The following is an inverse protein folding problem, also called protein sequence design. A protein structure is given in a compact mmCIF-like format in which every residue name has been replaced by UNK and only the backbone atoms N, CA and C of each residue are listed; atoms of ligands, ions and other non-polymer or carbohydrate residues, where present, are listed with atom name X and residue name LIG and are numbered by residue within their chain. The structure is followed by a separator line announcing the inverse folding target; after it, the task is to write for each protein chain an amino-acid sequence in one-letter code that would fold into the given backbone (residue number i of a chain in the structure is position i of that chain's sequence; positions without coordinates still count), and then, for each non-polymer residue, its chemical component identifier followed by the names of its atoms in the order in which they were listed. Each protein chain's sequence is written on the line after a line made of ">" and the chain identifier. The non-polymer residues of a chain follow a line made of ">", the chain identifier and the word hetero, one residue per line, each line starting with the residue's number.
data_IF_419387256940
#
_entry.id   IF_419387256940
#
_cell.length_a   1.000
_cell.length_b   1.000
_cell.length_c   1.000
_cell.angle_alpha   90.00
_cell.angle_beta   90.00
_cell.angle_gamma   90.00
#
_symmetry.space_group_name_H-M   'P 1'
#
loop_
_entity.id
_entity.type
_entity.pdbx_description
1 polymer ?
#
# COMPACT_ATOMS: atom_id res chain seq x y z
N UNK A 1 -22.27 39.51 27.86
CA UNK A 1 -21.57 39.44 26.94
C UNK A 1 -21.65 38.48 25.58
N UNK A 2 -21.64 38.64 25.02
CA UNK A 2 -22.19 37.91 23.04
C UNK A 2 -21.46 37.09 22.64
N UNK A 3 -21.31 36.29 22.78
CA UNK A 3 -20.15 35.01 22.09
C UNK A 3 -19.90 35.90 20.65
N UNK A 4 -19.10 36.63 20.43
CA UNK A 4 -18.34 36.53 18.82
C UNK A 4 -17.73 35.03 18.17
N UNK A 5 -18.87 34.44 16.91
CA UNK A 5 -17.76 33.55 16.31
C UNK A 5 -16.31 33.61 16.36
N UNK A 6 -15.65 32.77 16.33
CA UNK A 6 -14.33 32.27 16.44
C UNK A 6 -13.94 31.96 14.74
N UNK A 7 -13.48 33.16 14.41
CA UNK A 7 -13.27 33.36 12.99
C UNK A 7 -11.77 33.28 12.75
N UNK A 8 -11.14 31.79 12.81
CA UNK A 8 -10.70 31.30 12.21
C UNK A 8 -10.99 31.60 10.98
N UNK A 9 -9.90 31.12 9.89
CA UNK A 9 -10.07 30.94 8.29
C UNK A 9 -10.63 29.68 8.11
N UNK A 10 -11.73 29.50 7.88
CA UNK A 10 -11.91 28.34 7.81
C UNK A 10 -11.90 27.31 6.85
N UNK A 11 -11.21 26.71 7.01
CA UNK A 11 -10.80 25.40 6.18
C UNK A 11 -11.67 25.40 4.64
N UNK A 12 -11.48 26.19 3.62
CA UNK A 12 -12.57 26.22 2.43
C UNK A 12 -11.98 25.32 1.95
N UNK A 13 -12.92 24.39 1.48
CA UNK A 13 -12.95 22.98 0.49
C UNK A 13 -12.58 23.69 -0.93
N UNK A 14 -12.48 23.06 -1.91
CA UNK A 14 -11.83 23.09 -3.21
C UNK A 14 -12.91 23.47 -4.13
N UNK A 15 -13.41 24.70 -4.81
CA UNK A 15 -14.24 24.88 -5.50
C UNK A 15 -13.96 24.69 -6.70
N UNK A 16 -14.31 23.23 -7.20
CA UNK A 16 -13.43 22.53 -8.65
C UNK A 16 -14.70 23.86 -9.40
N UNK A 17 -15.94 24.16 -9.71
CA UNK A 17 -16.78 24.69 -10.42
C UNK A 17 -16.36 26.40 -11.03
N UNK A 18 -16.01 27.06 -9.93
CA UNK A 18 -15.47 28.35 -10.02
C UNK A 18 -13.76 28.01 -10.40
N UNK A 19 -13.03 27.17 -10.10
CA UNK A 19 -11.59 27.08 -9.99
C UNK A 19 -11.37 26.45 -11.90
N UNK A 20 -12.46 25.78 -12.63
CA UNK A 20 -12.61 25.69 -13.55
C UNK A 20 -12.60 26.73 -14.77
N UNK A 21 -13.89 27.57 -14.42
CA UNK A 21 -14.08 28.68 -14.38
C UNK A 21 -12.72 29.83 -14.85
N UNK A 22 -12.43 30.16 -13.49
CA UNK A 22 -11.25 31.05 -13.52
C UNK A 22 -9.73 30.32 -14.12
N UNK A 23 -9.59 29.31 -14.69
CA UNK A 23 -8.44 28.46 -15.30
C UNK A 23 -8.49 28.37 -16.78
N UNK A 24 -10.25 28.55 -17.30
CA UNK A 24 -10.92 28.34 -18.76
C UNK A 24 -10.08 26.92 -18.95
N UNK A 25 -10.63 26.12 -18.19
CA UNK A 25 -10.12 24.70 -18.35
C UNK A 25 -11.38 23.93 -18.45
N UNK A 26 -11.44 22.81 -18.45
CA UNK A 26 -12.37 21.70 -18.64
C UNK A 26 -11.94 20.22 -17.57
N UNK A 27 -12.85 19.76 -16.87
CA UNK A 27 -12.72 18.81 -16.34
C UNK A 27 -12.78 17.48 -17.30
N UNK A 28 -11.53 16.19 -17.08
CA UNK A 28 -11.28 15.20 -17.69
C UNK A 28 -13.00 14.67 -17.30
N UNK A 29 -13.34 13.42 -18.23
CA UNK A 29 -14.83 12.59 -18.16
C UNK A 29 -14.10 11.57 -17.64
N UNK A 30 -15.47 11.80 -16.24
CA UNK A 30 -15.27 10.37 -15.65
C UNK A 30 -15.12 9.05 -16.30
N UNK A 31 -15.60 8.63 -17.24
CA UNK A 31 -15.41 7.67 -18.13
C UNK A 31 -14.14 7.16 -18.55
N UNK A 32 -13.42 8.34 -18.28
CA UNK A 32 -11.72 8.08 -19.28
C UNK A 32 -10.73 7.38 -17.64
N UNK A 33 -11.45 7.18 -16.21
CA UNK A 33 -10.92 6.80 -15.18
C UNK A 33 -11.26 4.91 -15.07
N UNK A 34 -10.14 4.38 -14.58
CA UNK A 34 -11.16 3.33 -13.84
C UNK A 34 -10.96 3.26 -12.70
N UNK A 35 -12.12 4.32 -12.18
CA UNK A 35 -13.09 4.36 -10.74
C UNK A 35 -14.12 3.99 -11.03
N UNK A 36 -15.18 3.90 -9.65
CA UNK A 36 -16.32 3.46 -9.34
C UNK A 36 -16.85 4.82 -9.51
N UNK A 37 -17.79 5.19 -10.54
CA UNK A 37 -18.36 6.33 -10.49
C UNK A 37 -19.14 6.88 -8.92
N UNK A 38 -19.74 5.96 -7.90
CA UNK A 38 -19.68 6.25 -6.62
C UNK A 38 -18.32 5.94 -5.96
N UNK A 39 -18.35 6.36 -5.50
CA UNK A 39 -16.91 5.69 -4.64
C UNK A 39 -17.36 4.88 -3.23
N UNK A 40 -16.76 3.65 -3.63
CA UNK A 40 -16.77 2.09 -2.52
C UNK A 40 -16.90 2.62 -1.22
N UNK A 41 -17.34 2.23 -1.08
CA UNK A 41 -17.72 2.21 1.01
C UNK A 41 -16.74 1.46 1.58
N UNK A 42 -16.15 2.32 2.37
CA UNK A 42 -14.95 1.53 3.12
C UNK A 42 -15.48 0.94 4.69
N UNK A 43 -15.33 -0.28 4.66
CA UNK A 43 -15.84 -0.71 5.88
C UNK A 43 -14.50 -1.61 7.02
N UNK A 44 -13.79 -1.48 6.37
CA UNK A 44 -12.15 -1.89 7.17
C UNK A 44 -12.22 -1.10 8.19
N UNK A 45 -11.47 -1.41 9.77
CA UNK A 45 -11.03 -0.99 11.25
C UNK A 45 -10.03 -0.78 11.00
N UNK A 46 -9.05 0.27 11.99
CA UNK A 46 -7.88 0.39 11.96
C UNK A 46 -7.32 -1.17 13.06
N UNK A 47 -6.34 -1.48 12.61
CA UNK A 47 -5.97 -2.56 13.56
C UNK A 47 -6.09 -3.76 12.74
N UNK A 48 -7.03 -4.08 11.78
CA UNK A 48 -7.64 -5.34 11.23
C UNK A 48 -5.86 -5.91 10.46
N UNK A 49 -6.15 -6.88 10.00
CA UNK A 49 -5.24 -7.34 8.96
C UNK A 49 -5.78 -7.88 7.89
N UNK A 50 -4.90 -7.79 6.50
CA UNK A 50 -5.37 -8.44 4.88
C UNK A 50 -4.13 -8.62 4.37
N UNK A 51 -4.30 -9.77 3.39
CA UNK A 51 -2.92 -10.44 2.89
C UNK A 51 -2.64 -9.24 1.62
N UNK A 52 -2.05 -8.39 1.20
CA UNK A 52 -1.29 -7.61 0.49
C UNK A 52 0.11 -7.96 -0.09
N UNK A 53 0.23 -6.95 -1.84
CA UNK A 53 1.89 -6.98 -2.40
C UNK A 53 2.32 -5.89 -1.48
N UNK A 54 3.29 -6.43 -1.46
CA UNK A 54 4.79 -5.23 -0.89
C UNK A 54 4.98 -4.66 -1.99
N UNK A 55 4.75 -3.33 -2.47
CA UNK A 55 5.48 -2.21 -3.36
C UNK A 55 6.40 -2.60 -4.12
N UNK A 56 7.55 -2.89 -3.19
CA UNK A 56 9.14 -2.93 -3.28
C UNK A 56 9.11 -3.86 -3.96
N UNK A 57 8.52 -5.35 -3.70
CA UNK A 57 8.56 -6.42 -4.84
C UNK A 57 6.90 -7.16 -4.93
N UNK A 58 6.47 -6.58 -6.17
CA UNK A 58 5.10 -7.01 -6.48
C UNK A 58 4.72 -8.32 -6.52
N UNK A 59 5.42 -9.42 -6.66
CA UNK A 59 5.58 -10.85 -7.29
C UNK A 59 4.98 -11.63 -5.76
N UNK A 60 5.06 -11.18 -4.72
CA UNK A 60 4.95 -11.65 -2.92
C UNK A 60 4.15 -11.36 -2.43
N UNK A 61 3.09 -11.96 -2.33
CA UNK A 61 1.81 -11.39 -0.99
C UNK A 61 2.49 -11.86 0.42
N UNK A 62 2.18 -10.86 1.22
CA UNK A 62 2.78 -10.04 2.38
C UNK A 62 1.71 -10.11 3.52
N UNK A 63 1.66 -9.97 4.77
CA UNK A 63 0.55 -9.35 5.59
C UNK A 63 0.64 -7.98 5.98
N UNK A 64 -0.69 -7.23 5.90
CA UNK A 64 -0.28 -5.98 6.26
C UNK A 64 -1.42 -5.58 7.02
N UNK A 65 -1.13 -4.96 7.83
CA UNK A 65 -2.04 -4.20 8.96
C UNK A 65 -2.39 -2.86 8.68
N UNK A 66 -3.77 -2.58 8.45
CA UNK A 66 -4.34 -1.02 8.58
C UNK A 66 -4.09 -0.52 9.60
N UNK A 67 -3.36 0.96 8.99
CA UNK A 67 -2.58 1.97 10.05
C UNK A 67 -3.39 3.17 10.01
N UNK A 68 -4.40 3.30 9.15
CA UNK A 68 -5.25 4.85 9.19
C UNK A 68 -5.70 4.21 7.68
N UNK A 69 -7.07 5.48 7.57
CA UNK A 69 -8.16 5.58 6.69
C UNK A 69 -8.17 6.81 5.92
N UNK A 70 -8.78 7.17 4.89
CA UNK A 70 -9.03 8.58 4.52
C UNK A 70 -10.22 7.85 3.61
N UNK A 71 -11.51 8.26 3.29
CA UNK A 71 -12.59 7.81 2.64
C UNK A 71 -12.93 6.14 2.36
N UNK A 72 -12.59 5.85 1.17
CA UNK A 72 -12.33 4.73 0.55
C UNK A 72 -10.82 4.08 0.22
N UNK A 73 -9.88 5.02 0.91
CA UNK A 73 -8.35 4.43 1.10
C UNK A 73 -7.92 3.92 2.91
N UNK A 74 -7.60 3.11 2.51
CA UNK A 74 -6.34 2.25 3.37
C UNK A 74 -5.24 2.33 3.81
N UNK A 75 -4.29 2.93 4.31
CA UNK A 75 -3.14 3.23 4.90
C UNK A 75 -2.70 1.57 5.30
N UNK A 76 -1.52 1.26 4.71
CA UNK A 76 -1.62 -0.14 5.51
C UNK A 76 0.25 -0.29 5.82
N UNK A 77 0.81 -0.97 6.93
CA UNK A 77 2.01 -1.10 7.23
C UNK A 77 2.15 -2.71 6.92
N UNK A 78 3.30 -2.83 6.50
CA UNK A 78 3.54 -4.45 6.05
C UNK A 78 3.92 -4.94 7.45
N UNK A 79 3.88 -6.45 8.55
CA UNK A 79 3.55 -6.84 9.53
C UNK A 79 4.92 -6.94 9.69
N UNK A 80 5.84 -6.28 10.99
CA UNK A 80 7.40 -7.10 11.12
C UNK A 80 8.21 -6.26 10.67
N UNK A 81 7.80 -4.81 9.76
CA UNK A 81 8.51 -3.68 8.92
C UNK A 81 8.10 -2.21 9.68
N UNK A 82 8.72 -1.11 10.01
CA UNK A 82 8.94 -0.09 10.11
C UNK A 82 7.48 0.76 9.78
N UNK A 83 7.62 2.19 9.81
CA UNK A 83 6.40 2.97 9.40
C UNK A 83 6.75 3.74 8.29
N UNK A 84 7.92 3.54 7.58
CA UNK A 84 8.49 4.31 6.31
C UNK A 84 8.36 4.20 5.28
N UNK A 85 8.17 3.22 5.37
CA UNK A 85 7.06 2.00 3.73
C UNK A 85 5.68 2.02 3.97
N UNK A 86 4.72 3.06 4.94
CA UNK A 86 3.36 2.48 5.21
C UNK A 86 2.96 2.88 3.33
N UNK A 87 2.39 2.52 2.71
CA UNK A 87 1.04 2.81 1.97
C UNK A 87 0.06 2.63 1.71
N UNK A 88 -0.94 3.72 1.11
CA UNK A 88 -2.03 3.79 0.54
C UNK A 88 -2.76 2.45 -0.42
N UNK A 89 -4.27 1.90 -0.22
CA UNK A 89 -4.34 1.44 -1.36
C UNK A 89 -6.08 1.67 -1.26
N UNK A 90 -6.96 1.81 -2.24
CA UNK A 90 -8.46 1.90 -2.31
C UNK A 90 -8.77 0.27 -2.02
N UNK A 91 -9.68 0.22 -1.43
CA UNK A 91 -10.80 -0.98 -0.59
C UNK A 91 -10.95 -1.58 -2.27
N UNK A 92 -11.46 -1.37 -2.78
CA UNK A 92 -11.23 -2.14 -4.53
C UNK A 92 -10.07 -2.47 -4.91
N UNK A 93 -8.90 -2.49 -4.71
CA UNK A 93 -7.70 -2.50 -5.11
C UNK A 93 -7.60 -4.00 -5.29
N UNK A 94 -6.39 -4.32 -6.24
CA UNK A 94 -6.58 -5.90 -6.72
C UNK A 94 -5.34 -6.30 -5.28
N UNK A 95 -4.78 -5.21 -4.93
CA UNK A 95 -3.34 -5.48 -4.63
C UNK A 95 -3.75 -5.82 -3.07
N UNK A 96 -4.63 -5.71 -2.70
CA UNK A 96 -5.40 -6.78 -1.42
C UNK A 96 -6.44 -7.44 -1.44
N UNK A 97 -6.67 -8.45 -0.29
CA UNK A 97 -7.01 -9.57 -0.53
C UNK A 97 -7.85 -10.41 0.72
N UNK A 98 -8.56 -11.11 0.98
CA UNK A 98 -9.26 -11.73 2.36
C UNK A 98 -7.67 -12.73 2.93
N UNK A 99 -7.91 -12.81 3.95
CA UNK A 99 -6.75 -13.49 4.51
C UNK A 99 -6.92 -15.26 3.88
N UNK A 100 -5.97 -15.79 3.99
CA UNK A 100 -6.46 -17.29 3.43
C UNK A 100 -6.34 -17.39 1.84
N UNK A 101 -6.21 -16.14 1.26
CA UNK A 101 -6.39 -16.05 -0.58
C UNK A 101 -5.32 -17.03 -1.45
N UNK A 102 -3.70 -15.98 -0.56
CA UNK A 102 -3.05 -17.14 -0.74
C UNK A 102 -2.92 -18.42 -1.07
N UNK A 103 -3.11 -19.10 0.11
CA UNK A 103 -2.96 -20.61 0.67
C UNK A 103 -4.00 -21.14 -0.28
N UNK A 104 -5.38 -20.47 -0.87
CA UNK A 104 -6.34 -20.97 -1.15
C UNK A 104 -5.87 -21.31 -2.93
N UNK A 105 -4.87 -20.80 -3.40
CA UNK A 105 -4.40 -20.17 -4.70
C UNK A 105 -2.87 -21.57 -4.64
N UNK A 106 -2.60 -21.95 -3.52
CA UNK A 106 -1.38 -22.49 -3.46
C UNK A 106 -0.28 -21.66 -3.73
N UNK A 107 -0.89 -20.58 -3.31
CA UNK A 107 1.10 -20.11 -2.93
C UNK A 107 1.24 -19.80 -0.95
N UNK A 108 2.54 -19.28 -0.77
CA UNK A 108 2.34 -18.94 0.89
C UNK A 108 2.69 -17.54 0.77
N UNK A 109 2.54 -17.02 1.83
CA UNK A 109 2.47 -15.91 2.57
C UNK A 109 4.15 -15.97 2.70
N UNK A 110 4.60 -14.69 2.47
CA UNK A 110 5.97 -14.45 2.47
C UNK A 110 6.36 -13.60 3.59
N UNK A 111 7.66 -13.26 4.31
CA UNK A 111 7.91 -11.60 4.90
C UNK A 111 8.37 -10.73 3.95
N UNK A 112 7.91 -9.74 4.26
CA UNK A 112 7.69 -8.25 3.36
C UNK A 112 9.21 -8.22 3.29
N UNK A 113 9.56 -7.30 2.40
CA UNK A 113 11.13 -6.72 2.35
C UNK A 113 10.98 -5.69 3.10
N UNK A 114 12.65 -5.56 4.01
CA UNK A 114 12.58 -4.97 5.18
C UNK A 114 11.83 -5.23 6.66
N UNK A 115 11.51 -7.01 6.62
CA UNK A 115 11.22 -7.46 7.79
C UNK A 115 12.30 -7.61 8.71
N UNK A 116 11.71 -6.51 9.65
CA UNK A 116 13.44 -6.35 11.00
C UNK A 116 13.93 -7.59 11.48
N UNK A 117 13.49 -8.58 11.18
CA UNK A 117 13.88 -10.16 12.25
C UNK A 117 14.72 -10.77 10.86
N UNK A 118 15.70 -11.52 11.14
CA UNK A 118 16.07 -12.89 10.29
C UNK A 118 14.80 -13.53 9.67
N UNK A 119 14.97 -13.65 8.18
CA UNK A 119 13.90 -14.50 7.52
C UNK A 119 13.61 -15.83 7.91
N UNK A 120 14.52 -16.71 8.37
CA UNK A 120 14.37 -17.84 9.15
C UNK A 120 13.55 -17.78 10.78
N UNK A 121 13.48 -16.51 10.91
CA UNK A 121 12.47 -16.28 12.10
C UNK A 121 11.24 -16.01 11.78
N UNK A 122 10.95 -15.70 10.43
CA UNK A 122 9.46 -15.64 9.62
C UNK A 122 8.43 -16.50 10.37
N UNK A 123 8.57 -17.82 10.26
CA UNK A 123 7.63 -19.12 10.15
C UNK A 123 6.91 -18.67 11.66
N UNK A 124 7.89 -18.29 13.32
CA UNK A 124 7.64 -18.26 14.45
C UNK A 124 6.78 -17.02 14.77
N UNK A 125 7.43 -16.05 13.64
CA UNK A 125 7.09 -15.04 14.07
C UNK A 125 5.12 -15.05 13.35
N UNK A 126 4.95 -15.56 12.20
CA UNK A 126 3.71 -15.31 11.77
C UNK A 126 2.97 -16.60 12.88
N UNK A 127 2.95 -17.39 12.73
CA UNK A 127 2.69 -18.32 13.89
C UNK A 127 2.24 -17.79 15.35
N UNK A 128 3.03 -16.27 16.09
CA UNK A 128 2.47 -16.00 17.09
C UNK A 128 1.89 -14.81 16.94
N UNK A 129 1.79 -13.73 15.70
CA UNK A 129 1.72 -12.86 15.99
C UNK A 129 0.59 -12.28 14.53
N UNK A 130 0.21 -13.48 13.44
CA UNK A 130 -0.41 -13.41 12.32
C UNK A 130 -1.36 -14.18 12.11
N UNK A 131 -1.19 -15.18 12.57
CA UNK A 131 -2.08 -16.61 12.67
C UNK A 131 -3.60 -16.32 13.08
N UNK A 132 -3.64 -15.98 13.81
CA UNK A 132 -4.90 -15.61 14.91
C UNK A 132 -5.33 -14.17 14.96
N UNK A 133 -5.11 -13.38 14.16
CA UNK A 133 -4.79 -11.51 13.93
C UNK A 133 -6.25 -11.45 13.67
N UNK A 134 -6.62 -10.30 13.91
CA UNK A 134 -8.03 -9.51 13.67
C UNK A 134 -8.18 -9.53 12.01
N UNK A 135 -8.51 -10.46 11.54
CA UNK A 135 -8.49 -9.80 9.73
C UNK A 135 -9.70 -9.64 9.52
N UNK A 136 -9.06 -8.65 8.51
CA UNK A 136 -10.74 -8.17 7.48
C UNK A 136 -11.53 -9.01 7.33
N UNK A 137 -12.98 -8.67 7.26
CA UNK A 137 -13.90 -9.62 7.11
C UNK A 137 -14.12 -9.43 5.36
N UNK A 138 -14.52 -10.82 4.30
CA UNK A 138 -14.84 -10.81 3.07
C UNK A 138 -15.00 -9.48 2.53
N UNK A 139 -16.22 -9.35 2.99
CA UNK A 139 -17.46 -8.13 2.64
C UNK A 139 -16.54 -6.76 2.64
N UNK A 140 -15.08 -6.55 3.28
CA UNK A 140 -14.81 -5.32 3.37
C UNK A 140 -13.82 -5.31 2.01
N UNK A 141 -13.78 -6.30 1.14
CA UNK A 141 -13.02 -5.98 0.03
C UNK A 141 -13.93 -5.76 -1.55
N UNK A 142 -13.76 -4.86 -2.07
CA UNK A 142 -14.76 -4.53 -3.14
C UNK A 142 -14.07 -4.35 -4.16
N UNK A 143 -15.07 -4.84 -5.72
CA UNK A 143 -14.83 -5.03 -6.82
C UNK A 143 -14.08 -4.33 -7.70
N UNK A 144 -13.10 -4.47 -8.05
CA UNK A 144 -12.46 -3.12 -9.08
C UNK A 144 -13.09 -3.02 -9.78
N UNK A 145 -13.52 -1.79 -10.39
CA UNK A 145 -13.98 -1.14 -11.45
C UNK A 145 -13.36 -1.66 -12.99
N UNK A 146 -14.24 -1.46 -14.06
CA UNK A 146 -13.74 -2.04 -15.54
C UNK A 146 -12.74 -0.88 -15.97
N UNK A 147 -12.04 -1.29 -16.34
CA UNK A 147 -10.58 -0.72 -17.32
C UNK A 147 -11.50 -0.11 -18.15
N UNK A 148 -10.96 1.28 -18.47
CA UNK A 148 -11.37 2.16 -19.93
C UNK A 148 -10.40 1.43 -20.88
N UNK A 149 -11.27 1.22 -22.32
CA UNK A 149 -10.33 0.27 -23.02
C UNK A 149 -9.39 1.21 -23.68
N UNK A 150 -9.60 2.55 -23.73
CA UNK A 150 -8.63 3.12 -24.24
C UNK A 150 -8.26 4.23 -23.52
N UNK A 151 -7.26 5.13 -23.90
CA UNK A 151 -6.53 6.58 -23.53
C UNK A 151 -7.55 7.65 -23.99
N UNK A 152 -8.71 8.25 -23.61
CA UNK A 152 -9.49 9.31 -24.02
C UNK A 152 -9.23 10.72 -23.27
N UNK A 153 -7.99 11.08 -22.21
CA UNK A 153 -7.51 12.11 -21.70
C UNK A 153 -6.94 12.63 -22.94
N UNK A 154 -7.24 14.42 -23.13
CA UNK A 154 -6.75 15.63 -23.54
C UNK A 154 -5.79 16.27 -22.80
N UNK A 155 -4.68 16.62 -23.59
CA UNK A 155 -4.14 17.76 -22.71
C UNK A 155 -4.84 19.19 -22.40
N UNK A 156 -4.59 19.76 -21.24
CA UNK A 156 -5.35 20.44 -20.74
C UNK A 156 -6.43 20.27 -19.91
N UNK A 157 -6.85 19.20 -19.44
CA UNK A 157 -8.08 18.37 -18.68
C UNK A 157 -7.75 18.77 -17.49
N UNK A 158 -8.40 18.91 -16.60
CA UNK A 158 -8.10 18.98 -14.92
C UNK A 158 -8.95 17.61 -14.24
N UNK A 159 -7.74 17.15 -13.26
CA UNK A 159 -8.22 15.71 -12.63
C UNK A 159 -7.78 15.87 -11.40
N UNK A 160 -8.01 14.93 -10.45
CA UNK A 160 -7.57 14.79 -9.04
C UNK A 160 -6.69 13.85 -9.23
N UNK A 161 -5.13 14.23 -8.32
CA UNK A 161 -4.39 12.80 -8.81
C UNK A 161 -3.69 12.46 -7.37
N UNK A 162 -2.84 11.73 -7.04
CA UNK A 162 -2.22 11.55 -5.65
C UNK A 162 -0.69 11.82 -5.90
N UNK A 163 -0.18 12.68 -4.70
CA UNK A 163 0.89 13.45 -4.39
C UNK A 163 1.98 11.92 -4.67
N UNK A 164 3.01 11.64 -5.77
CA UNK A 164 3.68 10.59 -5.81
C UNK A 164 5.21 10.50 -4.33
N UNK A 165 5.33 11.89 -4.37
CA UNK A 165 6.01 12.28 -3.03
C UNK A 165 5.63 12.43 -1.66
N UNK A 166 3.86 12.68 -1.72
CA UNK A 166 3.39 12.70 -0.51
C UNK A 166 1.94 12.17 -0.45
N UNK A 167 2.25 10.77 -0.54
CA UNK A 167 0.90 9.68 -1.47
C UNK A 167 -0.46 9.95 -0.13
N UNK A 168 -0.20 11.00 1.03
CA UNK A 168 -1.25 11.00 2.07
C UNK A 168 -2.20 12.16 0.72
N UNK A 169 -1.55 13.17 0.20
CA UNK A 169 -2.67 13.83 -0.71
C UNK A 169 -2.71 13.50 -1.98
N UNK A 170 -4.01 14.04 -2.05
CA UNK A 170 -4.81 14.14 -3.59
C UNK A 170 -4.90 15.52 -3.76
N UNK A 171 -4.08 16.04 -4.82
CA UNK A 171 -3.82 17.38 -5.03
C UNK A 171 -4.87 17.53 -7.07
N UNK A 172 -5.13 18.84 -6.76
CA UNK A 172 -5.82 19.25 -8.56
C UNK A 172 -4.53 19.24 -8.74
N UNK A 173 -4.86 18.29 -10.83
CA UNK A 173 -3.64 18.36 -11.32
C UNK A 173 -4.59 18.73 -12.91
N UNK A 174 -3.66 18.29 -13.61
CA UNK A 174 -3.22 19.04 -15.29
C UNK A 174 -2.76 17.47 -16.28
N UNK A 175 -3.35 17.87 -16.99
CA UNK A 175 -2.94 16.21 -18.17
C UNK A 175 -2.19 17.88 -19.11
N UNK A 176 -0.89 17.35 -18.69
CA UNK A 176 0.20 18.42 -19.20
C UNK A 176 0.84 17.98 -20.70
N UNK A 177 0.68 16.37 -20.99
CA UNK A 177 0.41 15.50 -22.14
C UNK A 177 0.27 14.31 -22.39
N UNK A 178 0.03 14.31 -23.57
CA UNK A 178 -0.33 12.20 -24.00
C UNK A 178 1.05 11.90 -24.16
N UNK A 179 1.56 10.58 -23.85
CA UNK A 179 2.55 9.70 -24.19
C UNK A 179 1.35 8.79 -24.78
N UNK A 180 1.95 9.23 -25.93
CA UNK A 180 1.42 7.93 -27.41
C UNK A 180 2.43 6.94 -27.36
N UNK A 181 1.66 5.83 -27.56
CA UNK A 181 2.18 4.73 -27.42
C UNK A 181 2.47 3.72 -26.38
N UNK A 182 2.11 4.26 -25.28
CA UNK A 182 2.81 4.13 -23.74
C UNK A 182 1.66 4.30 -22.88
N UNK A 183 0.39 4.11 -23.53
CA UNK A 183 -0.72 3.87 -22.55
C UNK A 183 -0.68 5.32 -21.48
N UNK A 184 0.51 6.64 -21.07
CA UNK A 184 -0.08 6.65 -20.35
C UNK A 184 -0.12 8.20 -20.40
N UNK A 185 -0.22 9.28 -19.17
CA UNK A 185 -0.56 10.76 -19.18
C UNK A 185 0.63 10.95 -18.46
N UNK A 186 1.23 12.70 -18.78
CA UNK A 186 1.57 13.33 -18.18
C UNK A 186 1.00 14.35 -17.35
N UNK A 187 1.00 14.41 -15.96
CA UNK A 187 0.65 14.86 -14.87
C UNK A 187 1.48 16.49 -14.55
N UNK A 188 0.66 17.31 -14.56
CA UNK A 188 1.09 18.56 -13.13
C UNK A 188 0.26 18.56 -12.27
N UNK A 189 1.24 18.71 -11.00
CA UNK A 189 -0.12 19.10 -9.87
C UNK A 189 -0.09 20.79 -9.93
N UNK A 190 -1.70 21.06 -9.67
CA UNK A 190 -1.24 22.49 -9.99
C UNK A 190 -1.24 23.14 -8.89
N UNK A 191 -0.17 24.36 -8.96
CA UNK A 191 0.36 25.40 -8.00
C UNK A 191 1.82 24.82 -7.35
N UNK A 192 2.14 24.06 -8.18
CA UNK A 192 3.86 23.41 -7.74
C UNK A 192 4.49 23.39 -9.11
N UNK A 193 5.47 23.36 -9.02
CA UNK A 193 6.50 23.75 -10.00
C UNK A 193 6.42 22.61 -11.11
N UNK A 194 6.67 23.23 -12.75
CA UNK A 194 6.42 22.29 -13.26
C UNK A 194 7.49 20.86 -13.87
N UNK A 195 8.62 21.37 -13.09
CA UNK A 195 9.46 20.41 -12.94
C UNK A 195 9.38 19.23 -11.80
N UNK A 196 8.03 19.21 -11.85
CA UNK A 196 7.20 17.56 -11.13
C UNK A 196 6.68 16.83 -11.49
N UNK A 197 6.75 17.28 -12.92
CA UNK A 197 5.92 16.33 -13.71
C UNK A 197 6.41 15.05 -13.38
N UNK A 198 4.97 14.34 -13.30
CA UNK A 198 5.08 12.29 -12.94
C UNK A 198 4.39 12.22 -14.40
N UNK A 199 4.68 10.93 -15.02
CA UNK A 199 3.71 9.97 -15.68
C UNK A 199 3.24 8.85 -15.23
N UNK A 200 1.97 8.57 -15.34
CA UNK A 200 0.73 7.82 -14.97
C UNK A 200 0.04 7.06 -15.82
N UNK A 201 -0.05 5.38 -16.01
CA UNK A 201 -0.69 4.77 -16.79
C UNK A 201 -2.13 5.29 -16.95
N UNK A 202 -2.94 5.62 -17.87
CA UNK A 202 -4.41 6.47 -18.07
C UNK A 202 -5.67 5.41 -17.07
N UNK A 203 -5.04 4.15 -16.85
CA UNK A 203 -6.03 3.37 -15.87
C UNK A 203 -5.56 3.26 -14.50
N UNK A 204 -4.56 3.86 -13.99
CA UNK A 204 -4.24 4.49 -12.94
C UNK A 204 -4.75 4.11 -11.72
N UNK A 205 -5.21 3.80 -10.91
CA UNK A 205 -5.87 3.94 -9.29
C UNK A 205 -5.83 5.05 -8.49
N UNK A 206 -4.67 5.95 -8.96
CA UNK A 206 -4.33 6.85 -8.03
C UNK A 206 -4.35 8.32 -9.05
N UNK A 207 -5.60 8.08 -9.80
CA UNK A 207 -6.41 9.83 -10.56
C UNK A 207 -7.62 9.42 -10.25
N UNK A 208 -8.30 10.38 -10.62
CA UNK A 208 -9.96 10.44 -9.95
C UNK A 208 -10.30 11.81 -10.87
N UNK A 209 -12.04 11.49 -11.59
CA UNK A 209 -12.41 12.75 -12.12
C UNK A 209 -12.24 13.27 -10.73
N UNK A 210 -12.62 14.85 -11.56
CA UNK A 210 -13.14 15.98 -10.66
C UNK A 210 -14.39 15.85 -9.91
N UNK A 211 -14.80 16.33 -8.70
CA UNK A 211 -14.55 16.14 -7.19
C UNK A 211 -15.23 14.27 -6.69
N UNK A 212 -14.37 13.38 -7.22
CA UNK A 212 -14.78 12.40 -6.57
C UNK A 212 -14.26 12.52 -5.45
N UNK A 213 -12.79 13.22 -4.70
CA UNK A 213 -12.77 12.98 -3.58
C UNK A 213 -13.48 13.81 -2.87
N UNK A 214 -14.07 15.13 -2.65
CA UNK A 214 -15.36 15.43 -2.28
C UNK A 214 -16.72 14.85 -2.32
N UNK A 215 -16.93 13.68 -2.54
CA UNK A 215 -18.01 12.86 -2.82
C UNK A 215 -17.73 11.30 -2.07
N UNK A 216 -16.26 10.93 -2.08
CA UNK A 216 -15.50 9.96 -1.24
C UNK A 216 -15.63 10.89 0.40
N UNK A 217 -15.57 11.81 1.10
CA UNK A 217 -15.16 12.57 2.11
C UNK A 217 -13.32 12.68 2.38
N UNK A 218 -12.84 12.58 1.13
CA UNK A 218 -11.55 12.78 1.01
C UNK A 218 -11.35 14.05 0.44
N UNK A 219 -10.40 15.03 1.61
CA UNK A 219 -10.05 16.56 1.59
C UNK A 219 -9.01 16.33 0.04
N UNK A 220 -8.90 17.64 -0.77
CA UNK A 220 -8.18 17.69 -2.04
C UNK A 220 -7.17 18.74 -1.24
N UNK A 221 -5.63 18.92 -1.50
CA UNK A 221 -4.57 19.82 -1.10
C UNK A 221 -4.99 20.93 -2.10
N UNK A 222 -5.18 22.14 -1.13
CA UNK A 222 -5.00 23.53 -1.65
C UNK A 222 -3.99 23.76 -2.64
N UNK A 223 -4.45 24.52 -3.81
CA UNK A 223 -3.44 24.73 -5.02
C UNK A 223 -2.40 25.62 -4.47
N UNK A 224 -1.04 24.74 -4.80
CA UNK A 224 0.05 25.64 -3.99
C UNK A 224 0.07 25.65 -2.28
N UNK A 225 -0.61 25.32 -1.38
CA UNK A 225 -0.36 25.04 -0.13
C UNK A 225 0.53 23.93 0.20
N UNK A 226 0.99 24.26 1.41
CA UNK A 226 2.06 23.29 1.72
C UNK A 226 1.20 21.76 2.41
N UNK A 227 1.91 20.79 2.48
CA UNK A 227 1.41 20.03 2.72
C UNK A 227 1.06 19.76 3.95
N UNK A 228 0.02 19.67 4.32
CA UNK A 228 -0.48 19.56 5.90
C UNK A 228 0.42 19.18 6.61
N UNK A 229 1.39 19.79 7.76
CA UNK A 229 1.72 19.61 9.14
C UNK A 229 1.40 18.17 9.38
N UNK A 230 2.39 17.18 9.47
CA UNK A 230 1.90 15.52 10.12
C UNK A 230 1.31 15.65 11.30
N UNK A 231 1.65 16.82 11.99
CA UNK A 231 0.92 16.96 13.62
C UNK A 231 -0.36 16.82 13.49
N UNK A 232 -1.29 17.29 12.55
CA UNK A 232 -2.50 17.34 12.46
C UNK A 232 -3.63 16.31 12.80
N UNK A 233 -3.14 15.33 11.95
CA UNK A 233 -3.71 14.02 12.07
C UNK A 233 -3.66 13.49 13.40
N UNK A 234 -4.25 13.69 14.80
CA UNK A 234 -4.33 12.99 15.98
C UNK A 234 -4.88 11.85 15.76
N UNK A 235 -3.94 11.13 15.49
CA UNK A 235 -4.50 9.40 15.87
C UNK A 235 -4.85 9.60 17.10
N UNK A 236 -6.24 8.79 17.52
CA UNK A 236 -6.38 8.65 18.46
C UNK A 236 -5.58 7.58 19.72
N UNK A 237 -5.28 7.73 20.63
CA UNK A 237 -4.59 6.74 21.22
C UNK A 237 -5.17 5.61 21.74
N UNK A 238 -4.83 4.44 20.82
CA UNK A 238 -5.09 3.11 21.58
C UNK A 238 -4.83 2.99 23.12
N UNK A 239 -6.09 3.10 23.86
CA UNK A 239 -5.93 2.44 25.21
C UNK A 239 -5.97 1.13 24.75
N UNK A 240 -4.83 0.79 26.06
CA UNK A 240 -4.51 -0.50 26.36
C UNK A 240 -6.06 -1.01 26.93
N UNK A 241 -6.35 -2.15 26.26
CA UNK A 241 -7.89 -3.02 26.75
C UNK A 241 -7.16 -3.76 28.28
N UNK A 242 -7.61 -2.76 29.74
CA UNK A 242 -7.61 -3.40 30.69
C UNK A 242 -8.54 -4.74 30.77
N UNK A 243 -8.40 -5.99 30.61
CA UNK A 243 -9.54 -6.94 31.54
C UNK A 243 -9.14 -7.00 32.63
N UNK A 244 -10.79 -6.81 33.09
CA UNK A 244 -10.98 -7.25 34.33
C UNK A 244 -11.23 -8.31 34.74
N UNK A 245 -10.67 -9.61 35.81
CA UNK A 245 -10.63 -10.53 35.81
C UNK A 245 -9.86 -10.56 37.07
N UNK A 246 -10.67 -10.72 38.10
CA UNK A 246 -10.52 -10.56 39.36
C UNK A 246 -10.98 -12.13 40.15
N UNK A 247 -9.65 -13.32 39.74
CA UNK A 247 -10.19 -14.57 40.47
C UNK A 247 -9.25 -14.81 41.43
N UNK A 248 -9.84 -14.69 42.88
CA UNK A 248 -8.45 -14.88 44.07
C UNK A 248 -8.38 -16.26 44.30
N UNK A 249 -7.41 -16.64 44.02
CA UNK A 249 -6.94 -18.20 44.96
C UNK A 249 -5.94 -17.51 45.43
N UNK A 250 -5.68 -17.53 46.93
CA UNK A 250 -4.33 -17.69 48.21
C UNK A 250 -3.82 -18.67 47.73
N UNK A 251 -2.44 -18.73 47.69
CA UNK A 251 -1.79 -19.54 48.49
C UNK A 251 -0.04 -18.78 48.17
N UNK A 252 0.58 -18.66 49.73
CA UNK A 252 1.72 -19.47 50.11
C UNK A 252 3.13 -18.87 49.39
N UNK A 253 3.98 -18.10 50.08
CA UNK A 253 5.13 -17.55 49.81
C UNK A 253 5.88 -19.03 49.97
N UNK A 254 7.04 -18.58 49.23
CA UNK A 254 8.43 -19.04 49.61
C UNK A 254 9.72 -18.58 48.90
N UNK A 255 10.29 -17.53 49.63
CA UNK A 255 11.42 -17.04 49.46
C UNK A 255 12.38 -18.17 49.37
N UNK A 256 13.66 -17.90 48.39
CA UNK A 256 15.43 -18.63 48.72
C UNK A 256 15.80 -17.50 47.67
N UNK A 257 17.08 -16.66 48.20
CA UNK A 257 17.70 -15.97 47.20
C UNK A 257 19.01 -17.42 47.66
N UNK A 258 20.05 -17.15 46.38
CA UNK A 258 21.28 -17.75 46.35
C UNK A 258 21.99 -16.91 44.97
N UNK A 259 23.05 -15.86 45.01
CA UNK A 259 24.07 -15.42 45.18
C UNK A 259 24.73 -16.72 44.16
N UNK A 260 25.39 -15.42 43.18
CA UNK A 260 26.58 -15.36 42.60
C UNK A 260 28.21 -15.77 43.28
N UNK A 261 28.95 -16.35 42.68
CA UNK A 261 30.11 -15.37 42.94
C UNK A 261 30.88 -15.66 41.59
N UNK A 262 31.56 -14.43 41.52
CA UNK A 262 32.95 -14.12 40.34
C UNK A 262 34.04 -14.85 40.76
N UNK A 263 35.23 -15.24 40.35
CA UNK A 263 35.95 -14.41 39.79
C UNK A 263 37.29 -14.65 39.11
N UNK A 264 37.69 -14.42 38.08
CA UNK A 264 39.34 -14.04 37.29
C UNK A 264 39.77 -15.72 37.16
N UNK A 265 40.89 -15.59 35.64
CA UNK A 265 41.59 -15.13 35.55
C UNK A 265 42.66 -14.67 34.22
N UNK A 266 43.01 -14.02 34.07
CA UNK A 266 44.32 -13.55 33.05
C UNK A 266 44.40 -14.61 31.71
N UNK A 267 45.39 -14.36 31.10
CA UNK A 267 45.81 -13.95 29.80
C UNK A 267 46.31 -14.40 29.46
N UNK A 268 47.27 -13.33 28.49
CA UNK A 268 48.33 -13.84 27.43
C UNK A 268 48.31 -14.01 25.91
N UNK A 269 49.25 -13.29 25.28
CA UNK A 269 49.79 -13.40 23.22
C UNK A 269 49.47 -13.92 22.67
N UNK A 270 49.17 -12.24 21.57
CA UNK A 270 49.20 -12.20 20.47
C UNK A 270 50.42 -13.27 19.79
N UNK A 271 50.39 -13.29 18.68
CA UNK A 271 51.00 -13.76 17.96
C UNK A 271 50.58 -13.41 16.29
N UNK A 272 51.04 -12.57 15.22
CA UNK A 272 51.32 -11.80 13.79
C UNK A 272 51.96 -12.70 13.28
N UNK A 273 50.91 -12.88 11.56
CA UNK A 273 52.16 -13.13 10.61
C UNK A 273 51.33 -14.29 9.20
N UNK A 274 50.79 -13.83 8.30
CA UNK A 274 51.20 -13.92 7.15
C UNK A 274 51.15 -15.49 6.59
N UNK A 275 50.27 -15.12 5.42
CA UNK A 275 50.34 -15.25 3.89
C UNK A 275 51.16 -16.33 3.26
N UNK A 276 50.28 -17.53 2.65
CA UNK A 276 50.28 -17.85 1.06
C UNK A 276 49.60 -19.18 0.99
N UNK A 277 48.52 -18.70 -0.42
CA UNK A 277 48.87 -19.53 -1.43
C UNK A 277 48.80 -21.26 -1.66
N UNK A 278 48.05 -22.22 -2.15
CA UNK A 278 47.73 -22.62 -3.66
C UNK A 278 46.26 -22.26 -3.67
N UNK A 279 46.83 -22.16 -5.71
CA UNK A 279 46.24 -22.34 -6.19
C UNK A 279 45.67 -23.74 -6.95
N UNK A 280 44.27 -24.38 -6.59
CA UNK A 280 45.00 -25.42 -8.61
C UNK A 280 43.36 -25.05 -9.19
N UNK A 281 43.70 -25.01 -10.64
CA UNK A 281 43.37 -24.69 -11.67
C UNK A 281 42.85 -25.93 -12.51
N UNK A 282 41.73 -26.29 -13.13
CA UNK A 282 41.70 -27.17 -14.15
C UNK A 282 39.95 -26.77 -14.32
N UNK A 283 40.46 -25.70 -16.16
CA UNK A 283 40.08 -25.60 -17.18
C UNK A 283 39.15 -26.83 -17.93
N UNK A 284 38.23 -27.70 -18.68
CA UNK A 284 37.44 -26.59 -19.88
C UNK A 284 36.66 -27.59 -20.43
N UNK A 285 35.45 -27.39 -21.09
CA UNK A 285 35.03 -27.23 -22.47
C UNK A 285 34.17 -27.26 -22.72
N UNK A 286 33.13 -26.11 -23.39
CA UNK A 286 32.35 -25.84 -24.96
C UNK A 286 32.14 -26.62 -25.53
N UNK A 287 30.74 -26.58 -25.99
CA UNK A 287 30.34 -26.74 -27.69
C UNK A 287 28.90 -25.97 -28.12
N UNK A 288 29.10 -25.16 -29.02
CA UNK A 288 27.84 -24.99 -29.59
C UNK A 288 27.13 -25.25 -30.38
N UNK A 289 25.89 -24.81 -30.79
CA UNK A 289 25.38 -25.02 -31.43
C UNK A 289 24.14 -24.52 -32.24
N UNK A 290 23.30 -23.76 -32.85
CA UNK A 290 21.93 -23.43 -33.18
C UNK A 290 21.68 -23.59 -34.78
N UNK A 291 20.72 -24.10 -35.41
CA UNK A 291 19.32 -23.52 -34.89
C UNK A 291 18.56 -24.50 -35.30
N UNK A 292 16.89 -24.22 -35.04
CA UNK A 292 15.55 -24.42 -35.65
C UNK A 292 14.23 -24.39 -35.50
N UNK A 293 13.69 -23.84 -35.90
CA UNK A 293 11.90 -22.96 -35.99
C UNK A 293 11.48 -24.49 -35.30
N UNK A 294 9.88 -24.44 -34.40
CA UNK A 294 8.78 -24.38 -35.20
C UNK A 294 8.09 -23.72 -33.59
N UNK A 295 6.88 -22.56 -33.60
CA UNK A 295 5.00 -22.30 -33.71
C UNK A 295 4.43 -22.82 -32.24
N UNK A 296 4.51 -22.30 -31.57
CA UNK A 296 2.82 -21.82 -30.89
C UNK A 296 2.13 -22.85 -30.20
N UNK A 297 2.42 -22.28 -28.74
CA UNK A 297 0.97 -23.03 -27.93
C UNK A 297 1.04 -21.92 -26.76
N UNK A 298 -0.11 -20.90 -26.96
CA UNK A 298 -0.89 -20.25 -26.00
C UNK A 298 -0.41 -20.34 -24.07
N UNK A 299 0.13 -19.03 -23.87
CA UNK A 299 -0.26 -18.39 -22.83
C UNK A 299 -1.75 -18.00 -22.40
N UNK A 300 -2.41 -19.20 -21.58
CA UNK A 300 -3.18 -18.68 -21.50
C UNK A 300 -3.50 -17.44 -20.29
N UNK A 301 -4.18 -16.70 -20.55
CA UNK A 301 -4.22 -15.05 -19.60
C UNK A 301 -4.61 -15.59 -18.37
N UNK A 302 -4.55 -15.62 -16.91
CA UNK A 302 -4.92 -15.91 -16.06
C UNK A 302 -6.00 -15.13 -15.50
N UNK A 303 -7.17 -14.13 -16.26
CA UNK A 303 -8.15 -13.60 -16.68
C UNK A 303 -9.22 -14.13 -16.28
N UNK A 304 -9.15 -15.29 -17.61
CA UNK A 304 -10.63 -16.10 -17.61
C UNK A 304 -11.10 -17.49 -17.02
N UNK A 305 -10.51 -17.39 -15.97
CA UNK A 305 -10.89 -18.24 -14.60
C UNK A 305 -11.99 -17.76 -13.60
N UNK A 306 -12.10 -16.42 -13.89
CA UNK A 306 -12.96 -16.04 -12.52
C UNK A 306 -14.56 -15.84 -13.14
N UNK A 307 -14.64 -15.91 -14.56
CA UNK A 307 -15.46 -15.58 -15.47
C UNK A 307 -16.30 -17.09 -15.43
N UNK A 308 -15.72 -17.68 -15.52
CA UNK A 308 -16.46 -19.38 -15.91
C UNK A 308 -16.95 -19.82 -14.72
N UNK A 309 -16.58 -19.02 -13.40
CA UNK A 309 -16.83 -20.27 -12.10
C UNK A 309 -18.55 -19.28 -11.60
N UNK A 310 -19.05 -18.02 -12.25
CA UNK A 310 -19.89 -17.73 -11.95
C UNK A 310 -21.42 -17.67 -12.39
N UNK A 311 -21.21 -18.71 -13.85
CA UNK A 311 -22.27 -18.90 -15.08
C UNK A 311 -23.41 -20.57 -14.08
N UNK A 312 -22.37 -21.19 -13.00
CA UNK A 312 -23.12 -22.20 -12.32
C UNK A 312 -23.89 -22.12 -10.94
N UNK A 313 -23.99 -21.36 -10.58
CA UNK A 313 -24.98 -20.72 -9.36
C UNK A 313 -26.12 -20.06 -9.44
N UNK A 314 -26.81 -19.77 -10.93
CA UNK A 314 -28.19 -18.95 -10.98
C UNK A 314 -28.78 -19.95 -11.66
N UNK A 315 -29.00 -21.84 -11.77
CA UNK A 315 -30.02 -22.03 -11.64
C UNK A 315 -29.71 -23.46 -10.77
N UNK A 316 -30.64 -23.72 -9.96
CA UNK A 316 -31.48 -24.66 -8.81
C UNK A 316 -32.06 -23.87 -7.84
#
# INVERSE_FOLDING_TARGET
>A
MSLTPDNSPRDEEHDWDTYLIETNSEAASACNFRQSLIPPKNEFNVGEKLETIDPRNQDSWCIGTIIDKDGPRIRIRLDGTDDRNDFWRLVDSTDIRCYGTTAKFGGQIVPPLGFQQNSTRWAKYFERNVKNGPFANASCFKTIPIKPEKNLFKKGQKLEAVDPKHPELICPATVNNIIYGDHRIMLSLDGWSSSNNFKVDYSSREIFPVGWCKSAGIRIAKVGGNPPSRTSMKSLPISPNKQNGNVRQQQSKNKKTIISPSSNDSSYSSTTMDEKNNNLVTTKKSNTTSPNKNENKSSLDFHDIQTKNIKKEQLI
#
